data_IF_832093993578
#
_entry.id   IF_832093993578
#
_cell.length_a   1.000
_cell.length_b   1.000
_cell.length_c   1.000
_cell.angle_alpha   90.00
_cell.angle_beta   90.00
_cell.angle_gamma   90.00
#
_symmetry.space_group_name_H-M   'P 1'
#
loop_
_entity.id
_entity.type
_entity.pdbx_description
1 polymer ?
#
# COMPACT_ATOMS: atom_id res chain seq x y z
N UNK A 1 -1.44 11.10 0.70
CA UNK A 1 0.33 10.95 0.33
C UNK A 1 0.67 10.47 -1.49
N UNK A 2 1.57 10.39 -1.90
CA UNK A 2 2.21 9.98 -3.57
C UNK A 2 3.45 10.51 -3.86
N UNK A 3 4.11 9.71 -4.62
CA UNK A 3 5.38 10.06 -5.27
C UNK A 3 5.34 10.68 -6.08
N UNK A 4 3.95 11.28 -6.99
CA UNK A 4 3.98 11.88 -7.92
C UNK A 4 3.35 13.22 -7.71
N UNK A 5 3.56 14.67 -7.26
CA UNK A 5 3.03 15.70 -7.31
C UNK A 5 1.77 16.56 -8.29
N UNK A 6 1.63 15.77 -9.13
CA UNK A 6 1.17 16.47 -9.95
C UNK A 6 0.06 15.63 -9.98
N UNK A 7 -0.40 14.60 -9.85
CA UNK A 7 -1.61 13.82 -9.49
C UNK A 7 -2.07 14.13 -7.57
N UNK A 8 -1.44 14.31 -7.05
CA UNK A 8 -1.63 14.82 -5.95
C UNK A 8 -2.59 16.36 -6.22
N UNK A 9 -1.71 17.14 -6.99
CA UNK A 9 -2.36 18.16 -7.20
C UNK A 9 -3.59 18.25 -7.93
N UNK A 10 -4.10 17.45 -8.92
CA UNK A 10 -5.09 17.07 -9.37
C UNK A 10 -6.20 16.74 -8.37
N UNK A 11 -5.58 15.58 -7.44
CA UNK A 11 -6.80 14.93 -6.94
C UNK A 11 -7.40 15.88 -5.52
N UNK A 12 -6.26 16.66 -5.27
CA UNK A 12 -7.08 18.13 -4.19
C UNK A 12 -7.81 19.02 -4.84
N UNK A 13 -7.66 19.51 -6.05
CA UNK A 13 -8.42 20.53 -7.06
C UNK A 13 -9.73 19.48 -7.10
N UNK A 14 -9.56 17.85 -7.49
CA UNK A 14 -11.49 17.28 -7.68
C UNK A 14 -12.16 17.03 -6.95
N UNK A 15 -11.57 16.60 -5.43
CA UNK A 15 -12.15 16.68 -4.32
C UNK A 15 -12.74 18.10 -3.71
N UNK A 16 -12.10 19.15 -4.25
CA UNK A 16 -12.53 20.66 -3.40
C UNK A 16 -12.70 20.76 -2.22
N UNK A 17 -12.13 20.23 -1.02
CA UNK A 17 -12.07 20.52 0.22
C UNK A 17 -11.06 21.19 0.63
N UNK A 18 -12.14 21.92 2.01
CA UNK A 18 -10.87 22.82 2.57
C UNK A 18 -9.78 21.83 3.71
N UNK A 19 -10.48 20.73 4.00
CA UNK A 19 -10.08 19.78 4.48
C UNK A 19 -9.12 18.94 4.14
N UNK A 20 -8.62 19.38 3.29
CA UNK A 20 -7.77 17.85 2.46
C UNK A 20 -6.05 18.80 2.04
N UNK A 21 -5.22 18.11 2.34
CA UNK A 21 -4.04 18.47 2.10
C UNK A 21 -3.28 17.23 1.85
N UNK A 22 -2.23 17.64 1.17
CA UNK A 22 -1.27 17.00 0.58
C UNK A 22 0.42 16.44 0.79
N UNK A 23 0.90 15.30 0.77
CA UNK A 23 2.66 15.31 0.77
C UNK A 23 3.24 14.19 -0.23
N UNK A 24 4.14 15.26 -0.79
CA UNK A 24 4.51 14.59 -1.68
C UNK A 24 5.40 12.86 -0.72
N UNK A 25 5.26 11.61 -0.42
CA UNK A 25 6.56 10.81 -0.08
C UNK A 25 6.35 9.95 -0.99
N UNK A 26 7.70 9.22 -0.94
CA UNK A 26 7.97 7.76 -1.05
C UNK A 26 7.91 7.18 -0.13
N UNK A 27 6.76 5.90 0.03
CA UNK A 27 6.28 5.32 1.39
C UNK A 27 8.02 3.69 1.38
N UNK A 28 8.79 4.10 0.48
CA UNK A 28 9.69 3.31 0.39
C UNK A 28 10.71 3.82 1.28
N UNK A 29 10.65 5.00 1.63
CA UNK A 29 11.53 6.13 2.71
C UNK A 29 11.00 6.18 3.99
N UNK A 30 11.30 5.49 5.01
CA UNK A 30 10.79 5.81 6.33
C UNK A 30 11.03 6.93 6.75
N UNK A 31 12.43 7.40 6.36
CA UNK A 31 12.71 8.87 7.29
C UNK A 31 11.86 10.06 6.72
N UNK A 32 10.76 9.93 5.41
CA UNK A 32 10.29 10.65 5.00
C UNK A 32 9.10 10.77 5.99
N UNK A 33 8.67 9.16 6.02
CA UNK A 33 7.54 8.91 6.53
C UNK A 33 7.38 9.69 7.68
N UNK A 34 8.70 9.46 8.73
CA UNK A 34 8.47 9.41 9.88
C UNK A 34 8.39 10.94 10.38
N UNK A 35 9.09 11.92 9.53
CA UNK A 35 9.55 13.05 9.65
C UNK A 35 7.92 13.76 9.35
N UNK A 36 7.07 13.41 8.57
CA UNK A 36 5.57 13.72 8.00
C UNK A 36 4.67 13.41 9.30
N UNK A 37 4.93 11.99 9.80
CA UNK A 37 4.01 11.57 10.53
C UNK A 37 4.17 12.36 11.86
N UNK A 38 5.65 12.79 12.32
CA UNK A 38 5.67 13.70 13.59
C UNK A 38 5.01 14.97 13.31
N UNK A 39 5.07 15.62 12.31
CA UNK A 39 4.31 16.95 11.88
C UNK A 39 3.10 16.77 11.84
N UNK A 40 2.32 16.10 11.23
CA UNK A 40 0.95 15.63 11.46
C UNK A 40 0.33 15.93 12.66
N UNK A 41 0.97 14.45 13.39
CA UNK A 41 0.34 14.01 14.77
C UNK A 41 1.08 15.32 16.26
N UNK A 42 1.94 16.41 15.38
CA UNK A 42 1.84 17.74 16.70
C UNK A 42 0.64 18.48 16.50
N UNK A 43 0.02 18.13 15.81
CA UNK A 43 -1.40 19.05 15.69
C UNK A 43 -2.74 18.18 15.82
N UNK A 44 -2.69 16.91 15.22
CA UNK A 44 -3.48 16.39 15.11
C UNK A 44 -3.36 14.72 15.21
N UNK A 45 -4.24 13.95 15.73
CA UNK A 45 -4.34 12.33 15.62
C UNK A 45 -4.81 11.85 14.28
N UNK A 46 -3.93 10.53 13.97
CA UNK A 46 -4.63 10.43 12.72
C UNK A 46 -5.26 9.23 13.23
N UNK A 47 -6.77 8.94 12.82
CA UNK A 47 -7.14 7.73 12.98
C UNK A 47 -7.52 6.69 11.97
N UNK A 48 -7.35 7.14 11.22
CA UNK A 48 -7.55 5.96 9.91
C UNK A 48 -6.23 6.44 9.12
N UNK A 49 -5.80 5.05 8.72
CA UNK A 49 -4.77 4.44 7.70
C UNK A 49 -5.12 4.06 6.56
N UNK A 50 -4.68 4.08 5.38
CA UNK A 50 -4.90 3.54 4.31
C UNK A 50 -3.85 3.08 3.33
N UNK A 51 -3.27 2.24 3.47
CA UNK A 51 -1.89 1.59 2.69
C UNK A 51 -2.49 1.05 1.24
N UNK A 52 -2.36 2.28 0.11
CA UNK A 52 -2.92 1.86 -1.16
C UNK A 52 -1.54 1.60 -1.87
N UNK A 53 -0.28 2.32 -1.67
CA UNK A 53 0.83 2.66 -2.38
C UNK A 53 1.27 1.14 -3.08
N UNK A 54 1.37 1.12 -4.96
CA UNK A 54 1.97 0.01 -4.90
C UNK A 54 2.11 -0.14 -6.40
N UNK A 55 2.72 -0.75 -6.59
CA UNK A 55 3.17 -1.03 -8.37
C UNK A 55 3.27 -2.34 -8.66
N UNK A 56 3.17 -2.86 -9.80
CA UNK A 56 3.09 -4.23 -10.16
C UNK A 56 4.38 -4.68 -11.01
N UNK A 57 4.69 -3.68 -11.58
CA UNK A 57 6.00 -4.39 -12.18
C UNK A 57 5.43 -4.73 -13.68
N UNK A 58 7.06 -4.88 -14.33
CA UNK A 58 6.66 -6.19 -15.80
C UNK A 58 6.37 -7.49 -15.28
N UNK A 59 5.50 -8.17 -16.41
CA UNK A 59 5.62 -9.41 -16.37
C UNK A 59 6.18 -10.33 -16.99
N UNK A 60 7.11 -11.64 -16.33
CA UNK A 60 7.90 -12.09 -16.80
C UNK A 60 8.08 -13.06 -15.74
N UNK A 61 8.57 -14.35 -15.91
CA UNK A 61 8.58 -15.95 -15.51
C UNK A 61 9.34 -15.31 -14.42
N UNK A 62 9.46 -15.95 -13.05
CA UNK A 62 10.53 -15.93 -11.98
C UNK A 62 12.02 -15.81 -12.37
N UNK A 63 12.24 -17.13 -12.89
CA UNK A 63 13.83 -16.99 -13.42
C UNK A 63 14.34 -15.87 -14.45
N UNK A 64 13.35 -14.85 -15.36
CA UNK A 64 13.96 -13.97 -16.05
C UNK A 64 13.49 -12.79 -15.59
N UNK A 65 13.05 -12.66 -14.02
CA UNK A 65 12.76 -11.50 -13.41
C UNK A 65 13.87 -10.87 -13.14
N UNK A 66 13.95 -9.47 -13.83
CA UNK A 66 14.90 -8.74 -12.90
C UNK A 66 14.98 -8.29 -11.20
N UNK A 67 16.17 -8.70 -11.17
CA UNK A 67 16.11 -8.61 -9.61
C UNK A 67 16.10 -7.27 -8.81
N UNK A 68 16.53 -6.53 -9.47
CA UNK A 68 16.29 -4.73 -9.03
C UNK A 68 14.92 -4.25 -8.77
N UNK A 69 14.18 -4.72 -9.93
CA UNK A 69 13.32 -4.54 -10.39
C UNK A 69 12.12 -5.35 -8.74
N UNK A 70 12.21 -6.56 -9.52
CA UNK A 70 12.06 -7.62 -8.21
C UNK A 70 11.83 -7.07 -6.71
N UNK A 71 13.28 -5.89 -6.13
CA UNK A 71 13.32 -5.62 -4.94
C UNK A 71 12.54 -4.55 -4.65
N UNK A 72 12.77 -3.98 -5.89
CA UNK A 72 11.74 -2.50 -5.83
C UNK A 72 10.09 -2.44 -5.77
N UNK A 73 9.77 -3.42 -6.07
CA UNK A 73 8.33 -4.26 -6.35
C UNK A 73 8.14 -4.15 -4.36
N UNK A 74 8.95 -5.54 -4.06
CA UNK A 74 8.40 -5.47 -2.68
C UNK A 74 8.80 -4.61 -1.50
N UNK A 75 9.72 -3.59 -1.61
CA UNK A 75 10.15 -2.46 -1.30
C UNK A 75 8.98 -1.63 -1.24
N UNK A 76 7.99 -1.02 -2.12
CA UNK A 76 7.04 -0.42 -2.28
C UNK A 76 5.89 -1.29 -1.77
N UNK A 77 5.50 -2.42 -2.61
CA UNK A 77 4.22 -3.09 -1.61
C UNK A 77 3.97 -3.51 -0.33
N UNK A 78 5.38 -4.30 0.00
CA UNK A 78 5.37 -4.97 1.29
C UNK A 78 6.40 -3.67 2.52
N UNK A 79 7.54 -3.13 2.18
CA UNK A 79 8.03 -2.13 3.47
C UNK A 79 7.55 -1.16 3.33
N UNK A 80 7.26 -0.38 2.18
CA UNK A 80 6.39 0.63 2.17
C UNK A 80 4.91 0.42 3.32
N UNK A 81 4.02 -0.42 2.80
CA UNK A 81 3.33 -0.45 4.14
C UNK A 81 3.60 -1.04 5.54
N UNK A 82 4.69 -1.52 5.94
CA UNK A 82 5.35 -1.87 6.83
C UNK A 82 5.85 -0.50 7.86
N UNK A 83 6.46 0.19 6.62
CA UNK A 83 6.66 1.62 7.04
C UNK A 83 5.93 2.82 7.71
N UNK A 84 4.44 2.80 6.91
CA UNK A 84 3.47 3.72 7.54
C UNK A 84 2.80 2.97 8.50
N UNK A 85 2.97 1.89 8.75
CA UNK A 85 1.89 1.38 9.93
C UNK A 85 3.43 1.42 11.23
N UNK A 86 4.61 1.62 10.79
CA UNK A 86 5.71 1.92 12.40
C UNK A 86 5.81 2.76 12.82
N UNK A 87 5.08 3.77 11.49
CA UNK A 87 5.12 5.45 12.01
C UNK A 87 3.83 5.98 12.76
N UNK A 88 2.65 5.21 11.63
CA UNK A 88 1.75 5.92 12.76
C UNK A 88 1.10 4.90 14.13
N UNK A 89 1.12 3.74 14.15
CA UNK A 89 0.40 2.91 15.05
C UNK A 89 1.03 3.26 16.42
N UNK A 90 1.88 3.89 16.63
CA UNK A 90 2.27 4.59 17.84
C UNK A 90 1.63 5.93 18.38
N UNK A 91 0.94 6.74 17.85
CA UNK A 91 -0.39 7.77 17.63
C UNK A 91 -1.73 6.85 17.97
N UNK A 92 -1.93 6.05 17.11
CA UNK A 92 -2.94 5.52 17.11
C UNK A 92 -3.08 4.37 18.97
N UNK A 93 -2.18 3.74 18.69
CA UNK A 93 -2.11 3.42 20.43
C UNK A 93 -2.26 3.98 21.67
N UNK A 94 -1.33 5.14 21.82
CA UNK A 94 -1.37 6.66 22.27
C UNK A 94 -3.05 7.50 22.37
N UNK A 95 -3.67 7.37 21.82
CA UNK A 95 -5.41 7.65 21.51
C UNK A 95 -5.89 6.86 21.66
N UNK A 96 -5.25 5.53 21.84
CA UNK A 96 -6.50 4.48 21.81
C UNK A 96 -7.53 4.00 20.82
N UNK A 97 -7.37 4.66 19.67
CA UNK A 97 -8.21 4.70 18.65
C UNK A 97 -7.59 4.56 17.26
N UNK A 98 -7.34 3.60 16.32
CA UNK A 98 -7.39 3.40 15.18
C UNK A 98 -8.10 2.17 14.09
N UNK A 99 -7.77 3.05 12.75
CA UNK A 99 -8.79 1.84 11.78
C UNK A 99 -7.59 1.77 10.00
N UNK A 100 -7.16 1.14 10.67
CA UNK A 100 -5.99 0.69 9.08
C UNK A 100 -6.46 -0.86 7.86
N UNK A 101 -6.47 -0.14 6.68
CA UNK A 101 -6.94 -0.99 5.74
C UNK A 101 -5.66 -1.09 5.04
N UNK A 102 -5.42 -2.44 4.87
CA UNK A 102 -4.04 -2.49 3.60
C UNK A 102 -4.47 -2.93 2.48
N UNK A 103 -4.72 -2.35 1.81
CA UNK A 103 -4.74 -3.01 0.11
C UNK A 103 -3.51 -3.94 -0.31
N UNK A 104 -4.18 -4.85 -0.31
CA UNK A 104 -3.42 -6.39 -0.95
C UNK A 104 -3.83 -6.64 -2.24
N UNK A 105 -4.52 -7.60 -2.88
CA UNK A 105 -4.85 -8.17 -3.87
C UNK A 105 -5.08 -9.77 -3.86
N UNK A 106 -6.29 -10.31 -4.81
CA UNK A 106 -5.87 -11.86 -4.94
C UNK A 106 -4.76 -12.49 -5.26
N UNK A 107 -3.86 -11.40 -5.87
CA UNK A 107 -2.97 -12.17 -6.34
C UNK A 107 -1.45 -13.04 -5.26
N UNK A 108 -2.18 -11.82 -3.78
CA UNK A 108 -1.35 -12.18 -2.44
C UNK A 108 -2.18 -13.64 -2.15
N UNK A 109 -2.68 -13.95 -2.64
CA UNK A 109 -3.65 -15.28 -1.73
C UNK A 109 -3.48 -16.49 -2.76
N UNK A 110 -3.87 -16.55 -3.86
CA UNK A 110 -3.94 -17.37 -4.51
C UNK A 110 -2.10 -17.66 -5.51
N UNK A 111 -1.58 -16.38 -5.09
CA UNK A 111 -0.22 -16.15 -6.56
C UNK A 111 -0.76 -15.34 -8.27
N UNK A 112 -0.20 -15.23 -8.59
CA UNK A 112 -0.51 -14.66 -10.09
C UNK A 112 0.95 -14.91 -10.99
N UNK A 113 0.54 -16.04 -12.24
CA UNK A 113 2.27 -16.65 -12.94
C UNK A 113 2.48 -15.13 -13.54
N UNK A 114 4.19 -15.26 -13.79
CA UNK A 114 4.46 -13.87 -14.16
C UNK A 114 4.75 -12.64 -13.79
N UNK A 115 3.83 -12.68 -12.56
CA UNK A 115 4.24 -11.59 -11.16
C UNK A 115 4.36 -12.15 -9.90
N UNK A 116 5.58 -13.03 -9.53
CA UNK A 116 6.12 -13.35 -8.17
C UNK A 116 6.21 -12.01 -7.53
N UNK A 117 7.17 -10.79 -8.13
CA UNK A 117 7.12 -9.78 -7.14
C UNK A 117 6.09 -9.46 -6.30
N UNK A 118 5.02 -8.79 -7.04
CA UNK A 118 3.69 -8.50 -6.80
C UNK A 118 3.32 -9.36 -5.86
N UNK A 119 2.83 -10.86 -5.81
CA UNK A 119 2.18 -11.76 -5.77
C UNK A 119 2.79 -11.49 -4.08
N UNK A 120 4.57 -12.19 -4.17
CA UNK A 120 5.01 -11.95 -2.86
C UNK A 120 5.19 -10.67 -1.75
N UNK A 121 5.04 -9.46 -2.64
CA UNK A 121 4.49 -8.32 -1.66
C UNK A 121 3.19 -8.21 -1.33
N UNK A 122 2.28 -8.37 -2.18
CA UNK A 122 0.50 -8.73 -1.43
C UNK A 122 0.49 -9.65 -0.12
N UNK A 123 1.20 -10.52 -0.65
CA UNK A 123 0.83 -11.88 0.20
C UNK A 123 1.46 -11.37 1.84
N UNK A 124 2.75 -10.76 1.47
CA UNK A 124 3.93 -10.63 2.86
C UNK A 124 2.46 -9.15 3.55
N UNK A 125 2.00 -8.36 3.10
CA UNK A 125 1.12 -6.96 3.58
C UNK A 125 -0.28 -8.08 3.45
N UNK A 126 -0.60 -9.28 3.69
CA UNK A 126 -1.81 -9.79 4.13
C UNK A 126 -1.18 -10.30 5.54
N UNK A 127 0.17 -11.43 5.64
CA UNK A 127 0.63 -11.43 6.69
C UNK A 127 1.20 -10.68 7.47
N UNK A 128 1.03 -9.69 7.49
CA UNK A 128 1.92 -8.22 8.21
C UNK A 128 0.42 -7.63 9.03
N UNK A 129 -0.75 -7.67 8.31
CA UNK A 129 -1.85 -7.45 8.68
C UNK A 129 -2.65 -8.40 9.47
N UNK A 130 -2.29 -9.56 9.49
CA UNK A 130 -2.70 -10.60 10.75
C UNK A 130 -1.86 -10.30 12.11
N UNK A 131 -0.22 -10.23 12.07
CA UNK A 131 0.28 -10.04 13.10
C UNK A 131 0.23 -8.80 14.00
N UNK A 132 -0.08 -7.59 12.65
CA UNK A 132 0.03 -6.55 13.77
C UNK A 132 -1.40 -6.39 14.59
N UNK A 133 -2.71 -7.17 13.31
CA UNK A 133 -3.70 -7.52 14.29
C UNK A 133 -3.77 -7.79 15.54
N UNK A 134 -3.06 -8.79 15.30
CA UNK A 134 -3.05 -9.77 16.92
C UNK A 134 -2.31 -8.70 18.14
N UNK A 135 -1.02 -8.18 17.79
CA UNK A 135 -0.21 -7.12 18.58
C UNK A 135 -1.58 -6.57 18.84
N UNK A 136 -2.14 -6.13 17.97
CA UNK A 136 -3.92 -4.64 18.79
C UNK A 136 -4.72 -5.07 19.25
N UNK A 137 -4.55 -6.86 19.54
CA UNK A 137 -5.94 -7.08 19.86
C UNK A 137 -6.62 -6.60 21.17
N UNK A 138 -5.86 -6.29 22.07
CA UNK A 138 -6.39 -5.59 23.38
C UNK A 138 -7.06 -4.18 22.92
N UNK A 139 -6.35 -3.71 22.25
CA UNK A 139 -6.92 -1.77 22.04
C UNK A 139 -7.83 -2.11 21.14
N UNK A 140 -8.27 -0.85 20.68
CA UNK A 140 -9.57 -0.09 19.99
C UNK A 140 -9.08 0.46 18.67
N UNK A 141 -7.91 -0.71 18.35
CA UNK A 141 -7.40 -0.55 17.16
C UNK A 141 -7.84 -1.65 15.78
N UNK A 142 -8.33 -1.57 14.95
CA UNK A 142 -9.23 -2.62 13.83
C UNK A 142 -7.58 -2.37 12.77
N UNK A 143 -7.04 -4.01 12.22
CA UNK A 143 -6.23 -4.07 11.63
C UNK A 143 -6.83 -4.95 10.38
N UNK A 144 -7.17 -4.39 9.29
CA UNK A 144 -7.69 -5.15 8.17
C UNK A 144 -7.05 -5.26 6.54
N UNK A 145 -7.21 -6.08 5.88
CA UNK A 145 -6.77 -5.94 4.75
C UNK A 145 -7.89 -6.16 3.52
N UNK A 146 -7.74 -5.86 2.37
CA UNK A 146 -8.70 -5.77 1.33
C UNK A 146 -8.03 -6.21 0.10
N UNK A 147 -8.47 -7.43 -0.51
CA UNK A 147 -8.13 -8.56 -1.43
C UNK A 147 -8.96 -8.29 -2.75
N UNK A 148 -8.56 -7.04 -3.18
CA UNK A 148 -9.12 -6.71 -4.91
C UNK A 148 -8.87 -7.66 -6.33
N UNK A 149 -10.09 -8.13 -6.68
CA UNK A 149 -9.29 -9.13 -7.72
C UNK A 149 -8.75 -8.32 -8.78
N UNK A 150 -10.13 -7.35 -9.96
CA UNK A 150 -9.49 -6.69 -10.94
C UNK A 150 -10.06 -5.39 -10.47
N UNK A 151 -9.46 -4.49 -10.23
CA UNK A 151 -10.16 -2.94 -10.75
C UNK A 151 -9.39 -2.03 -12.24
N UNK A 152 -10.35 -1.46 -12.78
CA UNK A 152 -9.93 -0.75 -13.79
C UNK A 152 -9.11 0.57 -13.68
N UNK A 153 -8.22 0.47 -13.59
CA UNK A 153 -7.23 1.85 -13.06
C UNK A 153 -5.56 1.87 -13.61
N UNK A 154 -5.52 3.02 -13.71
CA UNK A 154 -3.97 2.63 -14.09
C UNK A 154 -2.64 1.72 -14.07
N UNK A 155 -3.14 1.25 -12.61
CA UNK A 155 -2.26 0.14 -12.11
C UNK A 155 -2.46 -0.98 -13.26
N UNK A 156 -2.95 -1.24 -14.11
CA UNK A 156 -3.31 -2.30 -15.21
C UNK A 156 -2.39 -1.46 -16.52
N UNK A 157 -1.88 -0.40 -16.68
CA UNK A 157 -1.50 0.16 -17.44
C UNK A 157 0.53 -0.26 -17.60
N UNK A 158 0.66 -0.94 -16.50
CA UNK A 158 2.23 -1.52 -15.77
C UNK A 158 2.23 -2.99 -16.89
N UNK A 159 1.16 -3.56 -16.86
CA UNK A 159 1.36 -4.82 -17.45
C UNK A 159 1.10 -4.94 -19.04
N UNK A 160 1.55 -6.44 -19.27
CA UNK A 160 1.17 -6.60 -20.72
C UNK A 160 -0.08 -6.59 -20.83
N UNK A 161 -1.14 -6.56 -22.21
CA UNK A 161 -1.92 -6.60 -22.84
C UNK A 161 -2.74 -8.32 -22.45
N UNK A 162 -1.65 -9.02 -23.52
CA UNK A 162 -2.66 -10.44 -22.84
C UNK A 162 -2.52 -10.72 -21.52
N UNK A 163 -1.59 -10.38 -20.51
CA UNK A 163 -1.63 -10.35 -18.90
C UNK A 163 -2.66 -9.93 -18.70
N UNK A 164 -3.28 -8.85 -19.11
CA UNK A 164 -4.53 -8.05 -18.05
C UNK A 164 -5.91 -8.96 -19.11
N UNK A 165 -6.30 -9.54 -20.20
CA UNK A 165 -6.79 -10.11 -20.77
C UNK A 165 -6.97 -11.29 -19.88
N UNK A 166 -5.87 -12.14 -19.84
CA UNK A 166 -5.64 -13.41 -18.65
C UNK A 166 -6.31 -13.10 -17.24
N UNK A 167 -6.15 -12.10 -16.66
CA UNK A 167 -6.43 -11.81 -15.75
C UNK A 167 -8.25 -11.53 -15.31
N UNK A 168 -8.79 -10.58 -16.73
CA UNK A 168 -10.27 -10.64 -16.64
C UNK A 168 -11.18 -11.84 -17.44
N UNK A 169 -10.13 -12.75 -18.16
CA UNK A 169 -10.81 -14.03 -17.82
C UNK A 169 -10.84 -14.74 -17.09
N UNK A 170 -10.65 -14.73 -16.12
CA UNK A 170 -11.00 -15.48 -14.53
C UNK A 170 -11.87 -14.43 -13.61
N UNK A 171 -12.46 -13.45 -13.65
CA UNK A 171 -13.40 -12.84 -13.09
C UNK A 171 -14.97 -12.52 -13.55
#
# INVERSE_FOLDING_TARGET
WDIDEELLKSAVKDVNSRNLSYNVIDVSNYSQIEKTVSEITSKNNIDILINNAGITGPTAPLWEYDVEMWNKIVQINLVGTFNCCRAIVPNMIENNYGRIVNVASVAGKDGNANASAYSSGKAGAIGLTKSLGKELADKNIAVNAVTPAGAKTRILDQMSKEHVQRMLSKV
#
